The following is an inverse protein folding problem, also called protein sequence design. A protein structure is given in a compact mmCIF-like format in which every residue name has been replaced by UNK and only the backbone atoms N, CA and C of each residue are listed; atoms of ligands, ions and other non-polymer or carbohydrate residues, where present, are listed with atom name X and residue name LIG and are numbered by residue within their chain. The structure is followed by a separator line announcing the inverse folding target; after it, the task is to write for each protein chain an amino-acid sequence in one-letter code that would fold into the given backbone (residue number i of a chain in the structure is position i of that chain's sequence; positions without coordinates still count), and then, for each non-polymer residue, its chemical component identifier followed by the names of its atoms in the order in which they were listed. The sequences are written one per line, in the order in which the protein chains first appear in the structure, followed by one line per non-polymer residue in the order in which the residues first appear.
data_IF_919312264429
#
_entry.id   IF_919312264429
#
_cell.length_a   1.000
_cell.length_b   1.000
_cell.length_c   1.000
_cell.angle_alpha   90.00
_cell.angle_beta   90.00
_cell.angle_gamma   90.00
#
_symmetry.space_group_name_H-M   'P 1'
#
loop_
_entity.id
_entity.type
_entity.pdbx_description
1 polymer ?
#
# COMPACT_ATOMS: atom_id res chain seq x y z
N UNK A 1 10.16 11.26 18.25
CA UNK A 1 10.60 9.84 18.08
C UNK A 1 9.81 8.94 18.66
N UNK A 2 8.67 8.92 19.49
CA UNK A 2 7.38 7.56 19.45
C UNK A 2 6.98 7.33 18.16
N UNK A 3 6.44 8.49 17.47
CA UNK A 3 5.58 8.06 16.40
C UNK A 3 6.87 7.67 15.14
N UNK A 4 7.81 7.99 15.04
CA UNK A 4 8.84 7.63 13.72
C UNK A 4 9.16 6.20 14.10
N UNK A 5 9.28 5.55 15.58
CA UNK A 5 9.51 4.15 15.98
C UNK A 5 8.47 3.17 16.00
N UNK A 6 7.69 3.76 16.23
CA UNK A 6 6.24 2.70 16.07
C UNK A 6 5.89 2.71 14.43
N UNK A 7 5.71 3.96 13.75
CA UNK A 7 5.58 4.26 12.18
C UNK A 7 6.77 2.61 11.80
N UNK A 8 7.72 2.71 12.14
CA UNK A 8 8.87 1.95 11.69
C UNK A 8 8.51 0.52 11.81
N UNK A 9 8.18 0.41 13.19
CA UNK A 9 7.94 -0.66 13.61
C UNK A 9 6.57 -1.76 12.97
N UNK A 10 5.38 -0.79 12.55
CA UNK A 10 4.11 -1.23 12.06
C UNK A 10 4.68 -1.47 10.48
N UNK A 11 5.68 -0.42 9.58
CA UNK A 11 5.92 -0.60 8.82
C UNK A 11 6.97 -1.83 8.37
N UNK A 12 7.53 -2.24 9.43
CA UNK A 12 8.57 -3.68 8.95
C UNK A 12 7.82 -4.75 9.58
N UNK A 13 6.61 -4.41 10.07
CA UNK A 13 5.68 -5.94 10.75
C UNK A 13 6.70 -6.74 12.35
N UNK A 14 7.04 -5.81 12.75
CA UNK A 14 7.71 -6.25 14.33
C UNK A 14 6.30 -5.89 15.22
N UNK A 15 5.66 -5.03 14.88
CA UNK A 15 4.50 -4.87 15.29
C UNK A 15 3.23 -5.34 14.16
N UNK A 16 2.64 -6.50 14.63
CA UNK A 16 1.55 -6.82 13.62
C UNK A 16 0.57 -6.22 13.23
N UNK A 17 -0.65 -6.52 12.77
CA UNK A 17 -1.98 -6.17 12.89
C UNK A 17 -2.49 -6.65 14.05
N UNK A 18 -3.69 -5.73 14.24
CA UNK A 18 -4.38 -6.32 15.75
C UNK A 18 -3.18 -6.35 16.89
N UNK A 19 -1.72 -5.92 16.66
CA UNK A 19 -1.05 -5.84 17.96
C UNK A 19 -2.14 -4.61 18.95
N UNK A 20 -2.32 -4.67 20.29
CA UNK A 20 -2.17 -3.54 21.27
C UNK A 20 -1.10 -2.63 21.65
N UNK A 21 -1.49 -1.35 21.24
CA UNK A 21 -0.87 -0.58 21.56
C UNK A 21 -1.21 -0.01 22.64
N UNK A 22 -0.44 -0.46 24.01
CA UNK A 22 -1.18 0.32 25.41
C UNK A 22 -0.35 1.49 25.63
N UNK A 23 -0.37 2.69 25.83
CA UNK A 23 -0.08 3.61 26.33
C UNK A 23 0.55 3.95 27.47
N UNK A 24 0.78 2.83 28.42
CA UNK A 24 1.46 2.83 29.89
C UNK A 24 2.68 2.02 29.70
N UNK A 25 2.18 0.70 28.88
CA UNK A 25 3.46 -0.15 27.80
C UNK A 25 4.59 0.88 26.96
N UNK A 26 4.00 1.94 26.31
CA UNK A 26 4.84 2.74 25.32
C UNK A 26 5.31 3.52 25.94
N UNK A 27 5.09 3.99 27.80
CA UNK A 27 5.46 5.45 28.14
C UNK A 27 6.99 4.78 28.74
N UNK A 28 6.51 3.13 29.08
CA UNK A 28 7.71 2.46 30.00
C UNK A 28 8.82 2.64 29.16
N UNK A 29 8.41 1.96 27.87
CA UNK A 29 9.44 1.29 26.81
C UNK A 29 10.02 2.92 26.22
N UNK A 30 9.59 3.78 25.99
CA UNK A 30 10.27 5.18 25.50
C UNK A 30 10.35 5.99 26.83
N UNK A 31 10.08 5.78 27.54
CA UNK A 31 10.68 6.26 28.57
C UNK A 31 9.89 7.58 28.27
N UNK A 32 8.99 8.36 28.22
CA UNK A 32 8.30 9.33 27.94
C UNK A 32 6.96 9.64 28.74
N UNK A 33 6.22 10.73 28.51
CA UNK A 33 4.74 10.94 29.38
C UNK A 33 4.20 10.27 28.56
N UNK A 34 2.63 10.55 29.27
CA UNK A 34 1.18 9.84 28.72
C UNK A 34 1.26 11.15 27.15
N UNK A 35 1.61 12.39 27.03
CA UNK A 35 1.16 13.08 25.95
C UNK A 35 2.02 12.60 24.59
N UNK A 36 3.27 12.42 24.68
CA UNK A 36 3.80 12.28 22.84
C UNK A 36 3.23 10.73 22.48
N UNK A 37 3.30 9.96 23.28
CA UNK A 37 2.71 8.56 23.06
C UNK A 37 1.10 8.65 22.55
N UNK A 38 0.25 9.92 23.18
CA UNK A 38 -1.24 9.82 22.47
C UNK A 38 -0.90 10.89 21.32
N UNK A 39 -0.24 11.40 21.05
CA UNK A 39 0.03 12.48 20.13
C UNK A 39 0.54 11.42 18.82
N UNK A 40 1.56 10.37 19.40
CA UNK A 40 2.14 9.49 18.49
C UNK A 40 0.97 8.61 17.71
N UNK A 41 -0.17 7.96 18.56
CA UNK A 41 -0.91 7.37 18.17
C UNK A 41 -2.34 8.01 17.36
N UNK A 42 -2.38 9.54 17.76
CA UNK A 42 -3.04 9.73 16.60
C UNK A 42 -3.25 10.06 15.30
N UNK A 43 -1.86 10.62 15.53
CA UNK A 43 -0.90 10.55 13.96
C UNK A 43 -0.78 9.33 13.17
N UNK A 44 -0.42 7.95 13.88
CA UNK A 44 -0.79 6.65 13.33
C UNK A 44 -1.93 6.15 13.05
N UNK A 45 -3.36 6.76 13.94
CA UNK A 45 -4.71 6.35 13.25
C UNK A 45 -4.85 7.93 12.22
N UNK A 46 -4.55 8.86 12.21
CA UNK A 46 -4.67 9.36 11.07
C UNK A 46 -4.16 9.36 9.74
N UNK A 47 -2.93 8.26 9.79
CA UNK A 47 -2.35 7.65 8.63
C UNK A 47 -2.94 5.95 8.12
N UNK A 48 -3.99 5.42 9.23
CA UNK A 48 -4.60 4.29 8.79
C UNK A 48 -3.24 3.34 9.66
N UNK A 49 -2.58 3.48 10.37
CA UNK A 49 -1.80 2.29 10.80
C UNK A 49 -1.96 1.98 11.72
N UNK A 50 -2.80 2.41 12.86
CA UNK A 50 -3.46 2.04 13.98
C UNK A 50 -5.39 2.47 14.04
N UNK A 51 -5.90 2.05 15.09
CA UNK A 51 -6.96 2.19 15.30
C UNK A 51 -7.38 2.30 17.07
N UNK A 52 -7.87 3.87 16.84
CA UNK A 52 -8.19 4.56 18.56
C UNK A 52 -9.14 3.97 18.98
N UNK A 53 -9.54 3.72 20.25
CA UNK A 53 -10.59 2.94 20.71
C UNK A 53 -11.02 3.75 21.89
N UNK A 54 -12.11 4.44 22.44
CA UNK A 54 -12.55 4.90 23.33
C UNK A 54 -12.27 4.28 24.91
N UNK A 55 -11.48 4.62 25.39
CA UNK A 55 -11.10 4.35 27.14
C UNK A 55 -10.64 2.88 27.03
N UNK A 56 -10.32 2.17 25.81
CA UNK A 56 -9.44 1.04 25.61
C UNK A 56 -8.01 1.08 24.55
N UNK A 57 -7.42 2.12 24.81
CA UNK A 57 -5.86 2.32 24.08
C UNK A 57 -6.25 2.39 22.60
N UNK A 58 -4.94 1.56 21.76
CA UNK A 58 -4.68 1.69 20.29
C UNK A 58 -4.49 0.47 20.04
N UNK A 59 -4.83 0.19 19.05
CA UNK A 59 -4.18 -1.07 18.42
C UNK A 59 -3.44 -0.59 16.80
N UNK A 60 -2.79 -1.91 16.20
CA UNK A 60 -2.40 -1.42 14.82
C UNK A 60 -3.60 -1.70 13.88
N UNK A 61 -3.69 -1.35 12.92
CA UNK A 61 -4.79 -1.49 12.34
C UNK A 61 -4.94 -2.79 11.99
N UNK A 62 -6.06 -3.74 11.37
CA UNK A 62 -6.09 -5.11 10.71
C UNK A 62 -5.79 -4.53 9.52
N UNK A 63 -5.96 -5.72 8.86
CA UNK A 63 -5.98 -5.91 7.05
C UNK A 63 -7.02 -7.23 6.53
N UNK A 64 -7.99 -6.77 5.97
CA UNK A 64 -8.43 -8.35 5.73
C UNK A 64 -8.38 -8.49 3.97
N UNK A 65 -9.12 -9.58 3.47
CA UNK A 65 -8.89 -9.52 2.22
C UNK A 65 -9.91 -8.65 1.28
N UNK A 66 -10.74 -8.16 1.97
CA UNK A 66 -11.63 -7.24 1.54
C UNK A 66 -11.52 -6.07 1.28
N UNK A 67 -9.93 -5.09 2.11
CA UNK A 67 -9.32 -4.50 1.60
C UNK A 67 -8.34 -4.17 0.70
N UNK A 68 -8.21 -5.78 0.69
CA UNK A 68 -7.03 -5.61 -1.11
C UNK A 68 -7.87 -4.98 -2.33
N UNK A 69 -9.18 -5.80 -2.48
CA UNK A 69 -10.34 -5.37 -3.47
C UNK A 69 -10.23 -3.62 -3.66
N UNK A 70 -10.84 -3.12 -2.29
CA UNK A 70 -11.15 -1.65 -2.30
C UNK A 70 -9.95 -1.02 -2.19
N UNK A 71 -8.71 -1.45 -2.13
CA UNK A 71 -7.58 -0.92 -2.47
C UNK A 71 -7.16 -0.90 -3.52
N UNK A 72 -7.38 -1.92 -4.20
CA UNK A 72 -7.39 -1.17 -5.56
C UNK A 72 -8.12 -0.19 -6.70
N UNK A 73 -9.40 -0.57 -6.12
CA UNK A 73 -10.51 0.16 -6.60
C UNK A 73 -9.87 1.95 -6.49
N UNK A 74 -9.35 2.08 -5.01
CA UNK A 74 -9.22 3.34 -4.69
C UNK A 74 -7.69 3.54 -5.94
N UNK A 75 -6.94 2.73 -5.40
CA UNK A 75 -5.93 3.09 -6.81
C UNK A 75 -6.25 3.18 -7.83
N UNK A 76 -6.77 2.45 -8.66
CA UNK A 76 -7.44 2.84 -10.22
C UNK A 76 -7.90 4.47 -10.17
N UNK A 77 -8.35 5.22 -9.00
CA UNK A 77 -8.60 6.40 -9.16
C UNK A 77 -7.84 7.34 -8.51
N UNK A 78 -7.16 7.06 -7.29
CA UNK A 78 -5.90 7.96 -7.22
C UNK A 78 -4.36 8.10 -8.08
N UNK A 79 -4.00 7.01 -8.13
CA UNK A 79 -2.06 6.77 -8.58
C UNK A 79 -2.75 7.40 -10.21
N UNK A 80 -3.75 7.34 -11.03
CA UNK A 80 -3.58 7.80 -12.76
C UNK A 80 -4.16 9.43 -12.57
N UNK A 81 -4.52 9.92 -11.26
CA UNK A 81 -5.07 11.61 -11.43
C UNK A 81 -3.70 11.74 -10.53
N UNK A 82 -2.80 11.42 -9.50
CA UNK A 82 -2.00 11.64 -9.27
C UNK A 82 -0.86 11.68 -10.02
N UNK A 83 -0.66 11.00 -11.05
CA UNK A 83 0.12 11.04 -12.60
C UNK A 83 -0.03 11.94 -13.34
N UNK A 84 -1.35 12.14 -13.65
CA UNK A 84 -1.60 13.32 -14.58
C UNK A 84 -0.95 14.71 -13.94
N UNK A 85 -0.97 15.31 -13.28
CA UNK A 85 -1.13 16.25 -12.57
C UNK A 85 0.23 16.37 -12.52
N UNK A 86 0.97 15.15 -11.79
CA UNK A 86 2.66 15.15 -11.77
C UNK A 86 3.19 15.47 -13.46
N UNK A 87 2.53 14.93 -14.22
CA UNK A 87 3.59 15.45 -15.51
C UNK A 87 2.64 17.08 -15.96
N UNK A 88 1.60 16.97 -15.68
CA UNK A 88 1.16 18.71 -16.00
C UNK A 88 1.68 20.23 -15.02
N UNK A 89 2.35 19.55 -13.85
CA UNK A 89 3.02 20.50 -12.76
C UNK A 89 4.34 20.04 -12.14
N UNK A 90 4.49 18.95 -12.50
CA UNK A 90 6.02 19.01 -12.41
C UNK A 90 7.54 19.46 -12.40
N UNK A 91 7.88 19.98 -11.25
CA UNK A 91 9.36 21.14 -11.81
C UNK A 91 10.41 20.01 -12.23
N UNK A 92 11.65 20.79 -12.48
CA UNK A 92 12.84 20.02 -12.71
C UNK A 92 13.33 18.88 -11.37
N UNK A 93 13.31 19.66 -10.51
CA UNK A 93 13.41 18.98 -9.03
C UNK A 93 13.01 17.55 -8.74
N UNK A 94 11.49 17.96 -9.11
CA UNK A 94 10.54 16.97 -9.13
C UNK A 94 10.65 15.71 -9.52
N UNK A 95 11.18 16.40 -11.08
CA UNK A 95 11.95 14.72 -12.23
C UNK A 95 13.36 13.81 -11.61
N UNK A 96 14.01 14.68 -11.11
CA UNK A 96 15.29 14.58 -10.59
C UNK A 96 15.36 13.81 -9.07
N UNK A 97 14.20 13.93 -8.16
CA UNK A 97 13.69 12.92 -7.67
C UNK A 97 13.28 11.30 -7.66
N UNK A 98 12.40 11.60 -8.84
CA UNK A 98 12.16 10.03 -9.70
C UNK A 98 12.93 9.81 -10.32
N UNK A 99 13.59 10.58 -10.86
CA UNK A 99 14.70 9.67 -11.67
C UNK A 99 15.92 9.14 -10.73
N UNK A 100 16.05 9.81 -9.54
CA UNK A 100 17.18 9.01 -8.73
C UNK A 100 16.18 7.59 -8.02
N UNK A 101 15.04 7.82 -7.08
CA UNK A 101 15.04 6.23 -6.68
C UNK A 101 13.58 5.70 -8.05
N UNK A 102 14.05 6.41 -9.70
CA UNK A 102 13.72 4.65 -10.44
C UNK A 102 15.09 4.19 -10.59
N UNK A 103 16.29 4.90 -10.65
CA UNK A 103 17.28 4.55 -10.85
C UNK A 103 17.70 3.43 -9.15
N UNK A 104 17.53 3.65 -8.36
CA UNK A 104 17.51 3.09 -6.98
C UNK A 104 16.86 1.53 -7.02
N UNK A 105 15.81 1.66 -7.80
CA UNK A 105 14.39 0.84 -8.23
C UNK A 105 15.31 -0.63 -8.84
N UNK A 106 16.11 0.10 -10.19
CA UNK A 106 16.61 -0.73 -10.66
C UNK A 106 17.56 -1.41 -10.64
N UNK A 107 18.75 -0.58 -9.79
CA UNK A 107 19.58 -1.33 -9.26
C UNK A 107 19.31 -2.02 -7.91
N UNK A 108 18.31 -1.73 -7.31
CA UNK A 108 17.85 -2.99 -6.22
C UNK A 108 17.17 -4.12 -7.09
N UNK A 109 16.55 -4.09 -8.36
CA UNK A 109 15.70 -5.44 -8.49
C UNK A 109 17.28 -5.95 -9.55
N UNK A 110 18.31 -5.37 -10.00
CA UNK A 110 19.70 -5.86 -10.63
C UNK A 110 20.21 -6.74 -9.27
N UNK A 111 20.49 -6.28 -8.03
CA UNK A 111 21.06 -6.74 -7.16
C UNK A 111 20.28 -8.04 -5.94
N UNK A 112 18.66 -8.34 -6.38
CA UNK A 112 17.59 -8.71 -6.09
C UNK A 112 17.85 -8.51 -4.72
N UNK A 113 17.99 -7.51 -4.17
CA UNK A 113 17.81 -6.34 -3.08
C UNK A 113 16.05 -6.23 -2.66
N UNK A 114 15.26 -7.00 -2.42
CA UNK A 114 13.86 -7.42 -1.98
C UNK A 114 13.63 -5.63 -1.04
N UNK A 115 14.22 -5.45 -0.26
CA UNK A 115 14.12 -4.31 0.62
C UNK A 115 14.48 -3.45 0.28
N UNK A 116 15.15 -2.92 -0.38
CA UNK A 116 15.94 -1.98 -1.37
C UNK A 116 14.59 -1.99 -2.40
N UNK A 117 14.27 -2.83 -3.12
CA UNK A 117 12.86 -2.62 -4.32
C UNK A 117 11.71 -2.22 -3.87
N UNK A 118 11.30 -2.92 -2.67
CA UNK A 118 9.80 -1.94 -1.84
C UNK A 118 10.46 -0.50 -1.46
N UNK A 119 10.96 -0.31 -0.55
CA UNK A 119 11.62 1.11 -0.33
C UNK A 119 11.95 2.39 -1.71
N UNK A 120 12.45 1.66 -2.80
CA UNK A 120 12.59 2.89 -4.02
C UNK A 120 11.64 3.07 -4.78
N UNK A 121 10.45 1.91 -4.81
CA UNK A 121 9.56 1.18 -5.59
C UNK A 121 8.25 2.62 -4.54
N UNK A 122 8.65 2.67 -3.20
CA UNK A 122 7.25 3.22 -1.98
C UNK A 122 7.96 5.11 -2.88
N UNK A 123 9.25 5.27 -2.37
CA UNK A 123 9.54 6.69 -2.84
C UNK A 123 9.53 6.95 -4.27
N UNK A 124 9.72 6.28 -5.13
CA UNK A 124 9.58 6.55 -6.66
C UNK A 124 7.79 7.02 -6.45
N UNK A 125 7.17 6.68 -6.43
CA UNK A 125 5.88 6.66 -6.01
C UNK A 125 5.19 7.98 -5.50
N UNK A 126 6.22 8.33 -4.11
CA UNK A 126 6.03 9.09 -3.09
C UNK A 126 6.61 10.25 -3.59
N UNK A 127 7.30 10.25 -4.86
CA UNK A 127 7.91 11.24 -5.30
C UNK A 127 6.83 12.31 -6.47
N UNK A 128 6.51 10.81 -6.94
CA UNK A 128 5.21 11.54 -8.37
C UNK A 128 3.98 11.79 -7.48
N UNK A 129 3.66 11.61 -5.94
CA UNK A 129 2.38 12.07 -5.39
C UNK A 129 2.66 13.52 -5.32
N UNK A 130 4.27 13.67 -4.79
CA UNK A 130 4.78 15.31 -4.32
C UNK A 130 4.57 16.19 -5.58
N UNK A 131 5.03 15.77 -6.80
CA UNK A 131 4.82 16.42 -7.87
C UNK A 131 3.62 16.66 -8.16
N UNK A 132 2.16 16.08 -8.23
CA UNK A 132 1.04 16.63 -8.24
C UNK A 132 0.58 17.58 -8.12
N UNK A 133 1.38 18.34 -7.34
CA UNK A 133 1.59 20.14 -6.19
C UNK A 133 -0.19 20.21 -6.17
N UNK A 134 -0.92 19.23 -5.57
CA UNK A 134 -2.10 18.99 -4.95
C UNK A 134 -2.50 18.20 -3.65
N UNK A 135 -2.44 19.01 -2.50
CA UNK A 135 -2.39 18.93 -1.31
C UNK A 135 -3.44 17.25 -0.95
N UNK A 136 -4.67 17.70 -1.92
CA UNK A 136 -5.82 16.75 -1.55
C UNK A 136 -5.50 15.32 -1.99
N UNK A 137 -4.89 15.49 -3.23
CA UNK A 137 -4.66 14.09 -4.36
C UNK A 137 -3.10 13.66 -3.90
N UNK A 138 -2.14 14.44 -2.94
CA UNK A 138 -1.03 13.75 -2.60
C UNK A 138 -1.00 13.01 -1.49
N UNK A 139 -2.50 13.39 -0.38
CA UNK A 139 -2.39 13.00 0.42
C UNK A 139 -3.19 11.72 0.38
N UNK A 140 -4.47 12.03 -0.42
CA UNK A 140 -5.14 10.02 -0.79
C UNK A 140 -4.12 9.43 -1.36
N UNK A 141 -2.80 9.72 -2.17
CA UNK A 141 -2.87 8.88 -2.73
C UNK A 141 -0.89 7.99 -2.15
N UNK A 142 -0.71 8.76 -1.30
CA UNK A 142 0.15 8.63 -0.06
C UNK A 142 -0.23 7.55 1.04
N UNK A 143 -1.81 8.08 1.22
CA UNK A 143 -2.50 6.79 2.06
C UNK A 143 -2.58 5.33 1.31
N UNK A 144 -2.73 5.30 0.11
CA UNK A 144 -2.80 4.23 -0.73
C UNK A 144 -1.67 3.03 -0.80
N UNK A 145 -0.51 4.49 -0.97
CA UNK A 145 0.39 3.80 -1.40
C UNK A 145 1.58 2.88 0.55
N UNK A 146 0.60 3.79 1.50
CA UNK A 146 1.01 2.99 2.78
C UNK A 146 0.79 1.97 3.19
N UNK A 147 -0.93 1.89 2.63
CA UNK A 147 -1.92 0.68 2.80
C UNK A 147 -1.02 -0.78 1.87
N UNK A 148 -1.00 0.01 0.85
CA UNK A 148 -0.48 -1.25 -0.82
C UNK A 148 1.36 -1.87 0.18
N UNK A 149 1.76 -1.06 0.68
CA UNK A 149 2.82 -1.50 1.46
C UNK A 149 2.82 -2.49 2.53
N UNK A 150 1.67 -2.15 3.64
CA UNK A 150 1.09 -2.94 4.76
C UNK A 150 0.42 -4.30 3.87
N UNK A 151 -0.64 -4.57 2.81
CA UNK A 151 -0.70 -5.70 2.02
C UNK A 151 0.44 -5.90 1.62
N UNK A 152 0.93 -6.03 1.02
CA UNK A 152 2.02 -6.65 -0.01
C UNK A 152 3.01 -7.27 1.36
N UNK A 153 3.10 -6.62 2.86
CA UNK A 153 3.83 -7.38 3.70
C UNK A 153 3.17 -8.40 4.87
N UNK A 154 1.74 -8.02 4.89
CA UNK A 154 1.12 -8.92 5.69
C UNK A 154 -0.34 -9.99 4.74
N UNK A 155 -0.62 -9.50 3.66
CA UNK A 155 -1.68 -9.78 2.89
C UNK A 155 -1.08 -11.40 2.78
N UNK A 156 -0.30 -12.41 2.46
CA UNK A 156 -0.03 -13.27 2.16
C UNK A 156 0.68 -14.52 2.87
N UNK A 157 0.00 -14.82 3.94
CA UNK A 157 0.72 -16.26 4.94
C UNK A 157 1.04 -16.83 4.27
N UNK A 158 2.60 -17.47 4.41
CA UNK A 158 3.24 -18.11 3.94
C UNK A 158 3.64 -18.01 2.27
N UNK A 159 2.74 -17.55 1.49
CA UNK A 159 3.32 -16.67 0.45
C UNK A 159 4.12 -15.75 0.02
N UNK A 160 4.94 -16.21 -0.71
CA UNK A 160 6.12 -15.75 -1.52
C UNK A 160 5.39 -14.35 -1.94
N UNK A 161 4.72 -13.16 -1.62
CA UNK A 161 5.08 -12.16 -2.19
C UNK A 161 6.04 -12.06 -2.93
N UNK A 162 6.97 -13.23 -2.16
CA UNK A 162 8.40 -13.51 -2.52
C UNK A 162 9.73 -12.68 -1.58
N UNK A 163 10.36 -13.43 -1.18
CA UNK A 163 11.42 -13.41 -0.84
C UNK A 163 12.69 -14.11 -2.01
N UNK A 164 13.40 -13.85 -2.56
CA UNK A 164 14.20 -13.74 -3.41
C UNK A 164 13.74 -13.58 -5.02
N UNK A 165 13.91 -14.85 -5.69
CA UNK A 165 14.07 -14.54 -7.49
C UNK A 165 12.95 -14.08 -7.94
N UNK A 166 11.80 -14.57 -7.33
CA UNK A 166 10.38 -14.25 -8.05
C UNK A 166 9.59 -13.15 -7.25
N UNK A 167 10.40 -12.21 -6.12
CA UNK A 167 9.86 -10.57 -5.90
C UNK A 167 10.62 -10.07 -7.09
N UNK A 168 12.22 -10.44 -7.21
CA UNK A 168 12.74 -9.60 -8.11
C UNK A 168 11.71 -9.84 -9.48
N UNK A 169 11.45 -10.77 -10.27
CA UNK A 169 10.60 -10.83 -11.49
C UNK A 169 10.07 -10.53 -11.75
N UNK A 170 9.12 -10.34 -10.59
CA UNK A 170 8.32 -9.09 -10.35
C UNK A 170 8.29 -7.93 -10.42
N UNK A 171 9.39 -7.48 -9.80
CA UNK A 171 9.68 -5.95 -9.11
C UNK A 171 10.49 -5.59 -10.90
N UNK A 172 11.22 -6.77 -11.92
CA UNK A 172 11.36 -6.60 -12.60
C UNK A 172 10.83 -5.54 -13.87
N UNK A 173 9.42 -6.31 -14.18
CA UNK A 173 8.11 -5.79 -14.70
C UNK A 173 7.30 -4.38 -14.03
N UNK A 174 7.49 -4.56 -13.20
CA UNK A 174 6.64 -3.02 -12.41
C UNK A 174 8.08 -2.42 -12.62
N UNK A 175 9.32 -2.03 -12.52
CA UNK A 175 10.25 -1.03 -12.89
C UNK A 175 10.30 -1.09 -14.70
N UNK A 176 9.68 -1.67 -15.45
CA UNK A 176 10.03 -1.41 -16.78
C UNK A 176 8.50 -0.52 -17.24
N UNK A 177 7.15 -0.90 -16.36
CA UNK A 177 6.69 0.26 -16.68
C UNK A 177 6.24 1.31 -15.67
N UNK A 178 7.16 1.53 -14.63
CA UNK A 178 7.63 2.61 -13.92
C UNK A 178 8.86 3.45 -14.86
N UNK A 179 9.48 3.04 -15.64
CA UNK A 179 10.20 3.83 -16.58
C UNK A 179 9.31 4.53 -17.84
N UNK A 180 8.42 3.73 -18.45
CA UNK A 180 7.28 4.62 -19.08
C UNK A 180 6.50 5.47 -18.55
N UNK A 181 6.18 5.40 -17.59
CA UNK A 181 5.13 6.35 -16.28
C UNK A 181 6.30 7.67 -16.14
N UNK A 182 7.83 7.54 -15.71
CA UNK A 182 8.29 8.87 -15.02
C UNK A 182 8.37 9.23 -16.96
N UNK A 183 8.81 8.44 -18.34
CA UNK A 183 9.10 9.53 -19.69
C UNK A 183 7.44 9.99 -19.53
N UNK A 184 6.93 9.45 -19.34
CA UNK A 184 5.45 10.22 -19.71
C UNK A 184 5.17 11.46 -18.96
N UNK A 185 5.66 11.18 -18.00
CA UNK A 185 5.54 12.56 -16.20
C UNK A 185 6.16 14.01 -17.29
N UNK A 186 7.49 13.48 -17.48
CA UNK A 186 8.76 13.93 -18.28
C UNK A 186 8.44 14.96 -19.21
N UNK A 187 7.92 14.05 -19.97
CA UNK A 187 7.41 14.72 -21.28
C UNK A 187 5.96 15.78 -21.18
N UNK A 188 5.74 16.12 -19.89
CA UNK A 188 4.62 16.46 -19.65
C UNK A 188 3.14 16.10 -20.09
N UNK A 189 3.04 14.57 -20.78
CA UNK A 189 1.79 14.18 -21.33
C UNK A 189 1.01 13.36 -20.00
N UNK A 190 0.05 14.31 -19.73
CA UNK A 190 -0.91 13.57 -18.38
C UNK A 190 -1.71 12.70 -18.93
N UNK A 191 -1.95 12.33 -20.22
CA UNK A 191 -2.87 11.55 -20.76
C UNK A 191 -2.51 10.34 -20.98
N UNK A 192 -0.99 10.30 -21.09
CA UNK A 192 -0.12 8.93 -21.20
C UNK A 192 0.93 8.60 -19.80
N UNK A 193 0.59 9.44 -19.16
CA UNK A 193 1.07 9.09 -17.43
C UNK A 193 -0.69 8.47 -16.60
N UNK A 194 -1.70 8.76 -16.80
CA UNK A 194 -2.59 8.04 -16.36
C UNK A 194 -2.89 6.69 -17.09
N UNK A 195 -2.42 7.03 -18.25
CA UNK A 195 -3.24 5.49 -18.83
C UNK A 195 -1.91 4.49 -18.69
N UNK A 196 -0.73 4.74 -18.55
CA UNK A 196 1.04 3.79 -18.08
C UNK A 196 0.30 3.53 -16.68
N UNK A 197 0.28 4.02 -15.63
CA UNK A 197 -0.46 4.67 -14.44
C UNK A 197 -1.54 3.15 -13.99
N UNK A 198 -2.82 3.55 -15.16
CA UNK A 198 -3.48 2.03 -14.67
C UNK A 198 -3.17 1.10 -15.36
N UNK A 199 -1.98 0.88 -16.68
CA UNK A 199 -1.58 -0.53 -16.55
C UNK A 199 -0.37 -0.88 -15.70
N UNK A 200 0.27 -0.19 -14.91
CA UNK A 200 1.09 -0.82 -13.97
C UNK A 200 0.00 -0.67 -12.53
N UNK A 201 -0.79 -0.50 -12.55
CA UNK A 201 -2.40 -1.03 -11.22
C UNK A 201 -2.55 -2.28 -11.30
N UNK A 202 -3.04 -2.27 -12.57
CA UNK A 202 -3.56 -3.79 -13.31
C UNK A 202 -2.34 -4.94 -13.54
N UNK A 203 -0.89 -4.79 -13.72
CA UNK A 203 -0.06 -5.67 -13.77
C UNK A 203 0.20 -5.70 -12.16
N UNK A 204 0.26 -5.31 -11.16
CA UNK A 204 0.23 -5.01 -9.89
C UNK A 204 -0.91 -6.33 -9.23
N UNK A 205 -1.94 -6.04 -9.58
CA UNK A 205 -3.21 -6.21 -8.96
C UNK A 205 -3.23 -7.58 -9.26
N UNK A 206 -3.24 -8.11 -10.79
CA UNK A 206 -2.94 -9.54 -11.27
C UNK A 206 -2.24 -10.53 -10.20
N UNK A 207 -0.66 -9.75 -10.07
CA UNK A 207 0.08 -10.61 -9.18
C UNK A 207 -0.13 -10.60 -8.14
N UNK A 208 -0.96 -9.84 -7.51
CA UNK A 208 -1.52 -9.92 -6.25
C UNK A 208 -2.45 -10.35 -5.68
N UNK A 209 -3.58 -10.54 -6.64
CA UNK A 209 -4.67 -11.75 -7.10
C UNK A 209 -3.73 -13.80 -6.75
N UNK A 210 -2.83 -13.36 -8.04
CA UNK A 210 -2.40 -14.50 -8.09
C UNK A 210 -1.46 -15.29 -7.25
N UNK A 211 -1.07 -14.50 -6.16
CA UNK A 211 -1.17 -15.30 -4.56
C UNK A 211 -1.97 -15.51 -3.76
N UNK A 212 -3.15 -15.01 -4.04
CA UNK A 212 -4.33 -15.67 -3.00
C UNK A 212 -5.07 -16.69 -3.69
N UNK A 213 -4.22 -17.37 -4.83
CA UNK A 213 -5.30 -18.33 -5.49
C UNK A 213 -4.10 -19.49 -5.35
N UNK A 214 -3.43 -20.14 -4.61
CA UNK A 214 -3.06 -21.85 -4.51
C UNK A 214 -4.08 -22.69 -4.81
N UNK A 215 -4.20 -23.42 -5.92
CA UNK A 215 -5.30 -24.47 -6.28
C UNK A 215 -6.36 -24.47 -6.31
N UNK A 216 -7.27 -23.74 -6.30
CA UNK A 216 -8.61 -23.45 -6.70
C UNK A 216 -8.91 -22.03 -7.87
N UNK A 217 -9.33 -22.64 -8.83
CA UNK A 217 -9.28 -22.03 -10.63
C UNK A 217 -10.87 -21.73 -9.89
N UNK A 218 -11.22 -20.58 -8.87
CA UNK A 218 -12.22 -19.29 -8.97
C UNK A 218 -11.70 -18.10 -9.99
N UNK A 219 -12.86 -18.11 -10.99
CA UNK A 219 -12.47 -16.93 -11.71
C UNK A 219 -13.12 -16.06 -10.91
N UNK A 220 -12.15 -14.95 -10.26
CA UNK A 220 -12.81 -13.87 -9.80
C UNK A 220 -12.73 -13.24 -10.68
N UNK A 221 -14.06 -13.42 -11.89
CA UNK A 221 -14.22 -12.05 -12.50
C UNK A 221 -14.32 -11.11 -11.58
N UNK A 222 -13.55 -9.75 -11.00
CA UNK A 222 -13.72 -8.79 -10.78
C UNK A 222 -14.81 -7.78 -11.72
N UNK A 223 -15.63 -7.19 -11.24
CA UNK A 223 -16.54 -6.65 -12.15
C UNK A 223 -15.90 -5.41 -12.21
N UNK A 224 -16.11 -5.10 -13.85
CA UNK A 224 -15.22 -3.86 -14.53
C UNK A 224 -16.28 -2.32 -13.01
N UNK A 225 -15.79 -0.99 -13.22
CA UNK A 225 -16.34 -0.36 -12.73
C UNK A 225 -17.52 0.00 -13.74
N UNK A 226 -18.51 0.20 -13.11
CA UNK A 226 -20.12 0.33 -13.53
C UNK A 226 -21.43 -0.41 -13.76
N UNK A 227 -21.13 -1.56 -13.05
CA UNK A 227 -22.35 -2.61 -12.35
C UNK A 227 -21.82 -2.66 -11.17
N UNK A 228 -22.99 -1.85 -10.24
CA UNK A 228 -23.25 -2.41 -8.93
C UNK A 228 -23.60 -4.28 -8.92
N UNK A 229 -23.05 -4.61 -8.28
CA UNK A 229 -23.19 -6.23 -7.60
C UNK A 229 -24.37 -5.52 -6.57
N UNK A 230 -25.49 -6.31 -6.70
CA UNK A 230 -26.41 -6.47 -5.68
C UNK A 230 -26.04 -6.97 -4.36
N UNK A 231 -25.67 -6.12 -3.33
CA UNK A 231 -25.50 -6.82 -2.35
C UNK A 231 -26.07 -7.61 -1.24
N UNK A 232 -27.41 -8.15 -1.66
CA UNK A 232 -28.62 -8.07 -1.19
C UNK A 232 -28.74 -9.65 -1.12
N UNK A 233 -27.86 -10.82 -1.22
CA UNK A 233 -27.93 -12.23 -0.67
C UNK A 233 -26.10 -12.51 -0.35
N UNK A 234 -26.53 -12.22 1.10
CA UNK A 234 -25.92 -12.63 2.56
C UNK A 234 -26.29 -14.50 2.75
N UNK A 235 -25.35 -15.05 1.97
CA UNK A 235 -25.44 -16.12 2.63
C UNK A 235 -25.19 -16.68 4.27
N UNK A 236 -25.88 -16.72 5.30
CA UNK A 236 -25.90 -17.00 6.49
C UNK A 236 -26.33 -18.67 6.39
N UNK A 237 -24.71 -19.10 5.86
CA UNK A 237 -25.24 -20.88 6.67
C UNK A 237 -24.42 -20.94 8.17
N UNK A 238 -25.52 -21.06 8.62
CA UNK A 238 -24.95 -21.50 10.12
C UNK A 238 -24.96 -22.79 10.33
N UNK A 239 -23.71 -23.51 10.80
CA UNK A 239 -23.19 -24.20 11.07
C UNK A 239 -24.66 -24.75 11.99
N UNK A 240 -25.21 -26.09 12.03
CA UNK A 240 -26.16 -27.14 12.48
C UNK A 240 -25.38 -27.60 13.42
N UNK A 241 -25.48 -27.16 14.72
CA UNK A 241 -25.28 -28.02 15.80
C UNK A 241 -25.47 -28.70 15.83
N UNK A 242 -24.66 -30.32 15.93
CA UNK A 242 -25.14 -31.60 16.33
C UNK A 242 -25.26 -31.82 18.01
N UNK A 243 -26.99 -32.45 17.84
CA UNK A 243 -27.21 -32.52 19.40
C UNK A 243 -26.71 -34.24 19.76
N UNK A 244 -25.85 -34.27 20.49
CA UNK A 244 -25.53 -36.05 20.95
C UNK A 244 -26.56 -36.71 22.30
N UNK A 245 -27.38 -37.62 21.70
CA UNK A 245 -28.34 -38.01 23.00
C UNK A 245 -27.19 -39.02 22.85
#
# INVERSE_FOLDING_TARGET
MVYTALRKAIMALDLLPGTSLDEAQLCRQYKVSRTPVREALIRLSSEGLAELFPNRGARVASLEFVDVVDHYEAMDLFQPVACHFAAARRTSSDVDAMRQWLRGLLDAVAARNSAEMIRCNYELHSAIAAACHNRCIERGYRQMLTDKLRLMQHGLPGTAYGKGHALADRFQGTAQISKKLLRAIEDGNGKAASQVARQLNEFVRAQVIACFSPSTALEVSLPLPGKRVDAGKRLLARPKRAVKR
#
